data_IF_883755157401
#
_entry.id   IF_883755157401
#
_cell.length_a   1.000
_cell.length_b   1.000
_cell.length_c   1.000
_cell.angle_alpha   90.00
_cell.angle_beta   90.00
_cell.angle_gamma   90.00
#
_symmetry.space_group_name_H-M   'P 1'
#
loop_
_entity.id
_entity.type
_entity.pdbx_description
1 polymer ?
#
# COMPACT_ATOMS: atom_id res chain seq x y z
N UNK A 1 -18.71 -19.97 -4.38
CA UNK A 1 -18.97 -20.04 -2.48
C UNK A 1 -17.57 -20.36 -1.94
N UNK A 2 -16.79 -19.94 -1.36
CA UNK A 2 -16.00 -20.20 -0.18
C UNK A 2 -16.02 -19.90 1.33
N UNK A 3 -15.67 -20.74 1.81
CA UNK A 3 -15.66 -20.72 3.60
C UNK A 3 -14.90 -19.84 4.07
N UNK A 4 -15.16 -19.61 5.41
CA UNK A 4 -14.21 -18.32 5.65
C UNK A 4 -12.72 -18.98 5.88
N UNK A 5 -12.32 -20.29 6.32
CA UNK A 5 -10.64 -20.82 6.17
C UNK A 5 -10.64 -20.96 4.54
N UNK A 6 -11.00 -21.01 3.97
CA UNK A 6 -10.55 -20.96 2.30
C UNK A 6 -10.34 -19.71 2.11
N UNK A 7 -11.14 -18.67 2.08
CA UNK A 7 -10.90 -16.81 2.36
C UNK A 7 -9.44 -16.67 2.85
N UNK A 8 -9.54 -17.07 4.09
CA UNK A 8 -8.31 -16.96 5.01
C UNK A 8 -6.72 -17.09 3.96
N UNK A 9 -7.03 -18.32 3.61
CA UNK A 9 -6.25 -18.95 2.86
C UNK A 9 -5.70 -18.38 1.62
N UNK A 10 -6.71 -18.08 0.76
CA UNK A 10 -6.46 -17.05 -0.40
C UNK A 10 -5.95 -15.69 -0.09
N UNK A 11 -6.70 -15.02 0.73
CA UNK A 11 -6.15 -14.54 1.00
C UNK A 11 -4.80 -13.88 2.01
N UNK A 12 -4.09 -15.18 2.87
CA UNK A 12 -3.22 -15.16 3.56
C UNK A 12 -3.43 -14.22 5.01
N UNK A 13 -5.12 -13.79 5.35
CA UNK A 13 -5.41 -13.84 6.67
C UNK A 13 -5.92 -14.40 7.29
N UNK A 14 -5.57 -14.03 8.98
CA UNK A 14 -5.88 -15.03 9.93
C UNK A 14 -7.74 -14.93 10.19
N UNK A 15 -8.13 -15.93 10.47
CA UNK A 15 -9.58 -16.31 10.44
C UNK A 15 -10.39 -14.88 11.34
N UNK A 16 -9.58 -14.57 12.61
CA UNK A 16 -10.28 -13.30 13.20
C UNK A 16 -10.19 -11.95 12.84
N UNK A 17 -9.47 -12.23 11.23
CA UNK A 17 -9.32 -10.55 11.00
C UNK A 17 -10.63 -10.61 9.73
N UNK A 18 -11.07 -11.59 9.04
CA UNK A 18 -11.93 -11.81 8.33
C UNK A 18 -13.54 -11.50 9.21
N UNK A 19 -13.79 -12.63 10.26
CA UNK A 19 -14.66 -12.21 11.61
C UNK A 19 -14.89 -10.82 12.05
N UNK A 20 -13.55 -9.98 12.10
CA UNK A 20 -13.82 -8.66 12.44
C UNK A 20 -13.95 -8.22 11.26
N UNK A 21 -13.68 -8.08 10.52
CA UNK A 21 -14.46 -7.12 8.75
C UNK A 21 -15.77 -7.56 8.64
N UNK A 22 -16.23 -8.17 9.08
CA UNK A 22 -17.57 -8.95 9.19
C UNK A 22 -18.70 -8.51 9.91
N UNK A 23 -17.95 -8.76 11.37
CA UNK A 23 -18.17 -7.45 12.88
C UNK A 23 -18.15 -6.07 12.47
N UNK A 24 -17.81 -5.49 11.59
CA UNK A 24 -17.69 -4.20 10.88
C UNK A 24 -18.38 -4.24 9.74
N UNK A 25 -19.46 -5.26 9.41
CA UNK A 25 -20.04 -4.96 8.36
C UNK A 25 -19.57 -4.79 7.02
N UNK A 26 -18.59 -4.90 6.86
CA UNK A 26 -17.79 -4.88 5.49
C UNK A 26 -18.71 -6.35 4.48
N UNK A 27 -19.27 -6.91 4.81
CA UNK A 27 -20.12 -7.77 4.14
C UNK A 27 -21.73 -7.83 4.32
N UNK A 28 -22.44 -6.49 4.07
CA UNK A 28 -23.49 -6.80 4.71
C UNK A 28 -24.71 -7.51 4.11
N UNK A 29 -23.84 -8.11 2.85
CA UNK A 29 -24.72 -8.99 2.13
C UNK A 29 -25.06 -10.59 1.74
N UNK A 30 -23.46 -10.63 2.67
CA UNK A 30 -22.96 -12.29 2.76
C UNK A 30 -24.08 -13.08 2.89
N UNK A 31 -24.34 -14.46 1.67
CA UNK A 31 -25.07 -15.58 2.15
C UNK A 31 -24.75 -16.26 2.91
N UNK A 32 -25.86 -16.97 3.57
CA UNK A 32 -25.68 -18.18 4.30
C UNK A 32 -26.02 -19.31 3.48
N UNK A 33 -25.39 -21.05 3.69
CA UNK A 33 -25.50 -22.12 3.32
C UNK A 33 -25.81 -22.88 4.62
N UNK A 34 -26.58 -23.61 5.05
CA UNK A 34 -26.82 -24.23 6.18
C UNK A 34 -26.76 -23.41 7.52
N UNK A 35 -27.41 -22.36 7.71
CA UNK A 35 -27.06 -21.28 8.44
C UNK A 35 -25.53 -20.66 8.79
N UNK A 36 -24.38 -21.34 7.80
CA UNK A 36 -23.25 -20.64 7.69
C UNK A 36 -22.56 -19.54 6.67
N UNK A 37 -22.24 -18.72 7.29
CA UNK A 37 -21.78 -17.31 6.18
C UNK A 37 -21.25 -17.61 5.01
N UNK A 38 -21.05 -17.73 3.80
CA UNK A 38 -20.17 -17.99 2.90
C UNK A 38 -20.02 -16.90 1.74
N UNK A 39 -18.83 -16.87 1.68
CA UNK A 39 -18.74 -15.94 0.46
C UNK A 39 -18.22 -16.27 -0.97
N UNK A 40 -19.33 -15.39 -1.51
CA UNK A 40 -19.53 -15.26 -2.99
C UNK A 40 -18.30 -14.76 -3.99
N UNK A 41 -18.12 -14.58 -5.03
CA UNK A 41 -17.58 -14.23 -5.76
C UNK A 41 -17.50 -12.15 -5.83
N UNK A 42 -18.84 -11.51 -5.16
CA UNK A 42 -18.58 -10.34 -4.81
C UNK A 42 -18.23 -10.12 -3.29
N UNK A 43 -18.32 -10.64 -2.63
CA UNK A 43 -17.27 -10.72 -1.42
C UNK A 43 -15.96 -10.93 -1.13
N UNK A 44 -15.45 -11.82 -2.38
CA UNK A 44 -13.95 -11.88 -2.83
C UNK A 44 -13.04 -10.45 -3.55
N UNK A 45 -14.09 -10.13 -3.91
CA UNK A 45 -13.75 -8.79 -4.76
C UNK A 45 -14.27 -7.82 -3.99
N UNK A 46 -15.07 -7.57 -3.48
CA UNK A 46 -15.19 -6.87 -1.78
C UNK A 46 -13.70 -6.73 -0.77
N UNK A 47 -13.62 -8.28 -0.83
CA UNK A 47 -12.19 -8.06 -0.28
C UNK A 47 -10.99 -7.73 -0.82
N UNK A 48 -11.02 -8.05 -1.81
CA UNK A 48 -9.85 -7.52 -2.42
C UNK A 48 -9.59 -5.74 -2.74
N UNK A 49 -10.38 -5.08 -2.76
CA UNK A 49 -10.69 -3.84 -2.67
C UNK A 49 -10.50 -2.85 -1.20
N UNK A 50 -10.62 -4.01 -0.57
CA UNK A 50 -10.89 -3.60 1.35
C UNK A 50 -9.39 -3.42 2.21
N UNK A 51 -8.55 -5.42 1.33
CA UNK A 51 -7.06 -5.11 1.41
C UNK A 51 -6.54 -3.95 1.21
N UNK A 52 -6.53 -3.51 -0.39
CA UNK A 52 -5.99 -2.60 -1.01
C UNK A 52 -6.38 -1.47 -0.19
N UNK A 53 -7.50 -0.62 0.25
CA UNK A 53 -7.69 0.36 0.67
C UNK A 53 -6.76 0.54 2.32
N UNK A 54 -7.11 -0.81 2.81
CA UNK A 54 -6.19 -1.22 3.84
C UNK A 54 -4.92 -1.02 3.98
N UNK A 55 -4.26 -1.55 2.72
CA UNK A 55 -2.75 -1.12 2.89
C UNK A 55 -2.29 0.11 2.24
N UNK A 56 -3.11 1.34 1.56
CA UNK A 56 -3.14 2.69 1.36
C UNK A 56 -3.31 3.02 2.24
N UNK A 57 -3.00 2.74 4.02
CA UNK A 57 -3.46 3.45 5.35
C UNK A 57 -5.18 3.71 5.70
N UNK A 58 -5.57 3.46 4.66
CA UNK A 58 -7.21 3.92 5.11
C UNK A 58 -7.68 2.88 6.57
N UNK A 59 -8.41 3.74 7.37
CA UNK A 59 -8.91 3.45 8.46
C UNK A 59 -10.33 2.62 8.21
N UNK A 60 -10.78 1.56 9.19
CA UNK A 60 -11.84 0.91 8.15
C UNK A 60 -13.12 1.28 8.47
N UNK A 61 -13.11 2.34 9.44
CA UNK A 61 -14.42 2.95 9.62
C UNK A 61 -14.49 3.74 8.12
N UNK A 62 -13.46 4.19 7.56
CA UNK A 62 -13.72 4.79 6.38
C UNK A 62 -13.96 3.64 5.05
N UNK A 63 -13.84 2.88 5.20
CA UNK A 63 -13.89 1.91 4.45
C UNK A 63 -15.24 0.94 4.34
N UNK A 64 -15.74 1.30 5.72
CA UNK A 64 -17.28 1.06 5.45
C UNK A 64 -18.00 1.85 5.38
N UNK A 65 -17.02 3.41 5.29
CA UNK A 65 -18.53 4.41 5.01
C UNK A 65 -18.36 4.32 3.30
N UNK A 66 -17.52 3.77 2.63
CA UNK A 66 -17.20 3.05 1.25
C UNK A 66 -18.01 2.16 0.76
N UNK A 67 -18.21 1.41 1.55
CA UNK A 67 -19.21 -0.17 1.51
C UNK A 67 -20.36 0.15 1.49
N UNK A 68 -21.16 1.45 2.34
CA UNK A 68 -21.94 2.06 2.37
C UNK A 68 -22.58 2.49 0.87
N UNK A 69 -21.45 3.27 0.66
CA UNK A 69 -21.72 4.53 -0.24
C UNK A 69 -22.15 3.38 -1.72
N UNK A 70 -21.29 2.13 -1.37
CA UNK A 70 -21.57 1.04 -2.48
C UNK A 70 -23.22 0.41 -2.24
N UNK A 71 -23.78 0.19 -0.84
CA UNK A 71 -24.85 -0.16 -1.23
C UNK A 71 -25.60 0.74 -1.45
N UNK A 72 -25.70 1.56 -1.39
CA UNK A 72 -26.37 3.09 -1.93
C UNK A 72 -26.83 3.23 -3.17
N UNK A 73 -25.73 2.55 -4.24
CA UNK A 73 -25.80 2.58 -5.49
C UNK A 73 -25.20 3.94 -6.61
N UNK A 74 -25.53 4.28 -7.50
CA UNK A 74 -25.31 5.13 -8.26
C UNK A 74 -25.30 6.61 -8.05
N UNK A 75 -25.87 7.02 -7.36
CA UNK A 75 -26.15 8.38 -6.45
C UNK A 75 -24.63 8.62 -5.66
N UNK A 76 -23.58 7.27 -5.37
CA UNK A 76 -22.48 7.66 -4.76
C UNK A 76 -21.59 7.50 -5.58
N UNK A 77 -21.11 7.66 -6.86
CA UNK A 77 -20.33 7.52 -8.05
C UNK A 77 -19.28 8.95 -7.75
N UNK A 78 -19.60 9.69 -7.43
CA UNK A 78 -19.00 11.06 -7.24
C UNK A 78 -17.96 10.85 -5.64
N UNK A 79 -18.35 10.14 -4.92
CA UNK A 79 -17.91 10.15 -3.35
C UNK A 79 -17.33 8.89 -3.57
N UNK A 80 -17.23 7.95 -4.20
CA UNK A 80 -16.39 7.00 -3.88
C UNK A 80 -15.35 7.41 -5.10
N UNK A 81 -15.37 7.83 -6.25
CA UNK A 81 -14.43 8.73 -7.44
C UNK A 81 -13.36 8.92 -6.43
N UNK A 82 -13.93 10.27 -6.12
CA UNK A 82 -13.44 11.01 -4.81
C UNK A 82 -12.39 10.31 -3.85
N UNK A 83 -12.60 9.74 -3.14
CA UNK A 83 -12.21 8.60 -2.39
C UNK A 83 -10.86 7.53 -2.80
N UNK A 84 -11.02 7.37 -4.01
CA UNK A 84 -10.25 6.53 -5.00
C UNK A 84 -8.67 7.30 -5.42
N UNK A 85 -9.26 8.93 -5.75
CA UNK A 85 -8.74 9.70 -6.36
C UNK A 85 -7.50 10.26 -5.08
N UNK A 86 -8.05 10.66 -4.33
CA UNK A 86 -7.33 11.06 -2.57
C UNK A 86 -6.02 10.00 -2.35
N UNK A 87 -6.72 8.55 -2.41
CA UNK A 87 -5.95 7.42 -1.68
C UNK A 87 -4.75 7.66 -2.89
N UNK A 88 -5.08 7.34 -4.47
CA UNK A 88 -4.37 7.25 -5.10
C UNK A 88 -3.03 8.55 -5.14
N UNK A 89 -3.56 9.98 -4.85
CA UNK A 89 -3.07 10.53 -4.66
C UNK A 89 -1.31 10.54 -3.39
N UNK A 90 -2.71 10.32 -2.44
CA UNK A 90 -1.60 9.96 -1.58
C UNK A 90 -0.45 8.73 -1.56
N UNK A 91 -0.99 8.04 -2.26
CA UNK A 91 0.38 6.78 -2.65
C UNK A 91 0.88 7.21 -3.44
N UNK A 92 0.76 8.09 -4.45
CA UNK A 92 1.64 8.63 -5.40
C UNK A 92 2.99 9.31 -4.49
N UNK A 93 2.15 10.49 -3.69
CA UNK A 93 3.33 11.14 -2.80
C UNK A 93 3.88 10.06 -1.61
N UNK A 94 3.82 9.38 -1.20
CA UNK A 94 4.26 8.13 -0.25
C UNK A 94 5.82 7.39 -1.43
N UNK A 95 5.18 6.74 -2.65
CA UNK A 95 5.96 6.44 -3.66
C UNK A 95 7.20 7.54 -3.89
N UNK A 96 6.89 8.57 -4.26
CA UNK A 96 8.21 9.63 -3.90
C UNK A 96 8.78 9.93 -2.68
N UNK A 97 8.29 10.02 -1.58
CA UNK A 97 9.49 9.85 -0.29
C UNK A 97 10.43 8.38 -0.07
N UNK A 98 9.26 7.36 -0.55
CA UNK A 98 9.95 5.93 -0.56
C UNK A 98 11.03 6.43 -1.70
N UNK A 99 10.83 6.67 -2.86
CA UNK A 99 12.12 7.12 -3.84
C UNK A 99 13.35 7.91 -3.29
N UNK A 100 13.02 8.78 -3.27
CA UNK A 100 13.87 9.93 -2.31
C UNK A 100 14.63 8.57 -1.53
N UNK A 101 14.25 8.73 -0.38
CA UNK A 101 14.50 7.54 0.71
C UNK A 101 15.32 6.34 0.27
N UNK A 102 15.46 5.26 -0.83
CA UNK A 102 16.09 4.70 -1.44
C UNK A 102 17.09 5.20 -2.34
N UNK A 103 17.11 6.71 -2.98
CA UNK A 103 18.27 7.01 -3.41
C UNK A 103 19.15 7.42 -2.43
N UNK A 104 19.15 8.09 -1.27
CA UNK A 104 19.61 8.30 -0.36
C UNK A 104 20.62 7.11 -0.12
N UNK A 105 20.24 5.88 0.41
CA UNK A 105 20.41 4.38 0.30
C UNK A 105 21.25 4.12 -0.35
N UNK A 106 21.13 4.20 -2.32
CA UNK A 106 22.04 3.95 -3.24
C UNK A 106 22.99 4.61 -3.43
N UNK A 107 23.19 5.94 -2.48
CA UNK A 107 24.17 6.76 -2.61
C UNK A 107 25.18 6.65 -1.39
N UNK A 108 24.63 6.34 -0.26
CA UNK A 108 25.80 5.80 0.52
C UNK A 108 25.84 4.56 0.54
N UNK A 109 25.16 3.72 -0.19
CA UNK A 109 26.13 2.14 -0.42
C UNK A 109 26.81 2.31 -1.32
N UNK A 110 26.79 2.82 -2.55
CA UNK A 110 28.11 3.08 -3.21
C UNK A 110 29.12 3.88 -2.70
N UNK A 111 28.93 5.09 -1.74
CA UNK A 111 29.84 5.59 -1.13
C UNK A 111 30.56 4.64 0.05
N UNK A 112 29.95 3.83 0.50
CA UNK A 112 30.99 3.23 1.90
C UNK A 112 31.57 1.65 0.84
N UNK A 113 30.85 1.35 -0.29
CA UNK A 113 32.07 0.72 -1.75
C UNK A 113 33.08 1.12 -1.67
N UNK A 114 32.89 2.77 -2.12
CA UNK A 114 34.16 3.31 -2.42
C UNK A 114 34.86 3.46 -1.16
N UNK A 115 34.72 3.78 -0.18
CA UNK A 115 35.61 4.18 0.79
C UNK A 115 36.31 3.00 1.38
N UNK A 116 36.02 1.78 1.00
CA UNK A 116 36.10 0.74 1.84
C UNK A 116 37.27 0.20 0.48
N UNK A 117 37.44 0.29 -0.69
CA UNK A 117 38.02 0.30 -1.91
C UNK A 117 39.43 1.16 -1.48
N UNK A 118 39.50 2.79 -1.21
CA UNK A 118 40.28 3.43 -0.77
C UNK A 118 40.99 3.58 0.53
N UNK A 119 40.18 2.92 1.25
CA UNK A 119 40.70 2.91 2.80
C UNK A 119 40.59 4.33 3.36
N UNK A 120 40.04 5.51 3.15
CA UNK A 120 39.56 6.47 3.60
C UNK A 120 38.52 7.23 2.85
N UNK A 121 37.91 7.88 3.37
CA UNK A 121 36.81 9.13 2.73
C UNK A 121 37.26 10.13 1.86
N UNK A 122 39.06 10.36 2.20
CA UNK A 122 39.13 11.73 1.24
C UNK A 122 38.71 12.28 0.17
N UNK A 123 38.77 10.85 -0.46
CA UNK A 123 39.01 11.07 -2.41
C UNK A 123 37.16 11.47 -2.64
N UNK A 124 36.12 10.59 -1.79
CA UNK A 124 34.79 10.87 -2.10
C UNK A 124 34.78 11.96 -1.66
N UNK A 125 35.16 12.74 -0.39
CA UNK A 125 34.52 14.10 0.00
C UNK A 125 35.19 15.30 -1.21
N UNK A 126 36.36 14.72 -1.91
CA UNK A 126 36.40 15.68 -3.30
C UNK A 126 35.28 15.49 -4.61
N UNK A 127 34.55 14.69 -4.01
CA UNK A 127 33.71 14.17 -5.40
C UNK A 127 32.38 15.09 -5.45
N UNK A 128 31.92 15.12 -3.92
CA UNK A 128 30.58 15.35 -3.65
C UNK A 128 30.44 17.31 -3.45
N UNK A 129 29.38 17.45 -4.45
CA UNK A 129 28.73 16.52 -4.78
C UNK A 129 28.63 16.92 -6.77
N UNK A 130 29.71 17.65 -7.11
CA UNK A 130 29.64 18.15 -8.48
C UNK A 130 30.31 16.93 -9.29
N UNK A 131 31.68 15.48 -9.12
CA UNK A 131 31.88 14.79 -9.67
C UNK A 131 31.82 13.30 -9.30
N UNK A 132 30.32 13.21 -8.99
CA UNK A 132 29.77 12.30 -8.69
C UNK A 132 29.39 11.24 -10.27
N UNK A 133 29.77 9.72 -10.33
CA UNK A 133 28.81 9.22 -11.84
C UNK A 133 27.44 9.48 -12.07
N UNK A 134 26.98 9.48 -12.92
CA UNK A 134 25.89 10.17 -13.15
C UNK A 134 24.57 9.55 -12.30
N UNK A 135 24.59 8.27 -12.18
CA UNK A 135 23.56 7.49 -11.44
C UNK A 135 23.29 7.75 -10.53
N UNK A 136 24.74 8.09 -9.69
CA UNK A 136 25.09 8.31 -8.14
C UNK A 136 24.27 9.81 -7.93
N UNK A 137 25.00 10.43 -9.04
CA UNK A 137 24.90 12.29 -9.23
C UNK A 137 23.20 12.41 -8.85
N UNK A 138 21.97 11.77 -9.52
CA UNK A 138 20.98 11.76 -9.84
C UNK A 138 19.94 10.85 -8.16
N UNK A 139 20.58 10.02 -8.02
CA UNK A 139 20.06 9.95 -6.16
C UNK A 139 21.05 10.37 -5.49
N UNK A 140 22.01 11.32 -5.39
CA UNK A 140 22.24 12.41 -4.46
C UNK A 140 21.53 13.52 -4.51
N UNK A 141 21.53 14.13 -5.83
CA UNK A 141 20.31 15.07 -5.98
C UNK A 141 18.50 14.82 -5.24
N UNK A 142 18.42 13.87 -6.15
CA UNK A 142 16.99 13.66 -5.53
C UNK A 142 16.81 13.18 -4.02
N UNK A 143 17.79 12.81 -3.15
CA UNK A 143 17.86 12.59 -1.79
C UNK A 143 17.57 13.92 -0.99
N UNK A 144 18.32 15.08 -2.26
CA UNK A 144 18.75 16.71 -1.25
C UNK A 144 17.91 17.39 -1.60
N UNK A 145 16.73 17.21 -2.64
CA UNK A 145 15.28 18.20 -3.07
C UNK A 145 14.34 17.51 -2.09
#
# INVERSE_FOLDING_TARGET
MYSIGQVAEMFGLPISTLRYYDKQGLFPNMERVSGIRKFGDTEIEALRVIECLKKAGMEIKDIRQFMDWCVEGPSTYPQRKALFEEQRSHMETELEQMNRTLDMLKFKCWYYEQAIKDGSEDRLKTLIPDRLPDGIRKAYENAHS
#
